data_IF_314266663960
#
_entry.id   IF_314266663960
#
_cell.length_a   1.000
_cell.length_b   1.000
_cell.length_c   1.000
_cell.angle_alpha   90.00
_cell.angle_beta   90.00
_cell.angle_gamma   90.00
#
_symmetry.space_group_name_H-M   'P 1'
#
loop_
_entity.id
_entity.type
_entity.pdbx_description
1 polymer ?
#
# COMPACT_ATOMS: atom_id res chain seq x y z
N UNK A 1 -27.45 -31.55 -1.54
CA UNK A 1 -28.13 -31.08 -0.67
C UNK A 1 -27.11 -30.15 -0.01
N UNK A 2 -26.00 -30.08 -0.18
CA UNK A 2 -24.65 -29.13 0.65
C UNK A 2 -25.68 -27.60 0.24
N UNK A 3 -26.18 -27.12 -1.01
CA UNK A 3 -26.76 -25.62 -1.11
C UNK A 3 -27.05 -25.00 0.01
N UNK A 4 -28.39 -25.76 0.83
CA UNK A 4 -29.53 -25.37 1.69
C UNK A 4 -28.37 -24.76 3.08
N UNK A 5 -27.20 -25.10 3.31
CA UNK A 5 -26.50 -25.29 4.28
C UNK A 5 -25.64 -23.81 4.53
N UNK A 6 -25.75 -23.32 3.06
CA UNK A 6 -24.31 -22.17 3.08
C UNK A 6 -25.52 -20.70 2.77
N UNK A 7 -26.82 -20.98 2.53
CA UNK A 7 -27.91 -19.82 1.96
C UNK A 7 -28.08 -19.06 3.62
N UNK A 8 -27.51 -19.74 4.82
CA UNK A 8 -28.31 -19.04 6.00
C UNK A 8 -26.94 -17.96 6.58
N UNK A 9 -26.90 -16.86 6.60
CA UNK A 9 -25.92 -16.02 7.06
C UNK A 9 -25.57 -15.94 8.30
N UNK A 10 -26.27 -16.55 9.50
CA UNK A 10 -26.13 -16.92 10.70
C UNK A 10 -25.05 -18.24 10.39
N UNK A 11 -24.76 -19.14 9.43
CA UNK A 11 -24.07 -19.82 9.48
C UNK A 11 -22.68 -19.96 8.89
N UNK A 12 -22.41 -18.56 8.52
CA UNK A 12 -20.94 -17.74 7.90
C UNK A 12 -20.88 -16.73 9.03
N UNK A 13 -22.02 -16.60 9.88
CA UNK A 13 -21.12 -15.83 11.32
C UNK A 13 -20.65 -16.98 12.02
N UNK A 14 -20.87 -18.32 12.07
CA UNK A 14 -20.56 -18.91 12.73
C UNK A 14 -19.32 -19.33 12.65
N UNK A 15 -19.18 -19.67 11.16
CA UNK A 15 -17.50 -19.77 10.85
C UNK A 15 -16.98 -18.82 11.03
N UNK A 16 -16.95 -17.99 10.45
CA UNK A 16 -16.35 -16.67 10.82
C UNK A 16 -15.76 -16.28 12.19
N UNK A 17 -16.51 -16.44 13.13
CA UNK A 17 -16.45 -16.44 15.11
C UNK A 17 -15.70 -17.71 15.11
N UNK A 18 -15.86 -18.92 14.33
CA UNK A 18 -14.52 -20.42 15.10
C UNK A 18 -13.42 -19.64 14.20
N UNK A 19 -13.76 -19.30 12.86
CA UNK A 19 -11.89 -18.42 12.43
C UNK A 19 -11.34 -17.50 13.64
N UNK A 20 -11.95 -16.73 13.88
CA UNK A 20 -11.69 -15.64 14.47
C UNK A 20 -11.45 -16.11 16.03
N UNK A 21 -11.70 -17.49 16.22
CA UNK A 21 -11.15 -17.87 18.13
C UNK A 21 -9.85 -18.20 17.80
N UNK A 22 -10.21 -18.90 16.74
CA UNK A 22 -8.30 -20.04 16.53
C UNK A 22 -7.71 -18.97 16.05
N UNK A 23 -7.94 -18.06 15.13
CA UNK A 23 -6.66 -16.90 14.85
C UNK A 23 -6.50 -15.72 15.52
N UNK A 24 -7.24 -15.37 16.05
CA UNK A 24 -7.73 -14.20 16.83
C UNK A 24 -7.93 -13.13 16.13
N UNK A 25 -8.44 -12.19 16.34
CA UNK A 25 -9.19 -11.08 15.88
C UNK A 25 -8.47 -9.90 15.06
N UNK A 26 -6.97 -9.73 15.12
CA UNK A 26 -5.83 -9.22 15.00
C UNK A 26 -4.84 -9.87 13.68
N UNK A 27 -5.13 -11.46 13.54
CA UNK A 27 -4.59 -11.90 12.26
C UNK A 27 -5.73 -11.99 11.53
N UNK A 28 -7.12 -12.10 10.95
CA UNK A 28 -7.47 -12.44 10.05
C UNK A 28 -6.83 -10.98 9.39
N UNK A 29 -7.23 -10.01 9.65
CA UNK A 29 -7.40 -8.42 8.69
C UNK A 29 -5.45 -8.69 8.22
N UNK A 30 -4.36 -9.05 9.07
CA UNK A 30 -3.33 -9.38 9.16
C UNK A 30 -3.02 -9.74 7.85
N UNK A 31 -3.71 -11.22 7.75
CA UNK A 31 -3.27 -12.07 6.59
C UNK A 31 -3.93 -12.11 5.30
N UNK A 32 -5.24 -11.34 5.64
CA UNK A 32 -6.14 -10.40 4.35
C UNK A 32 -5.03 -9.63 3.87
N UNK A 33 -4.78 -8.62 4.18
CA UNK A 33 -4.13 -7.81 4.12
C UNK A 33 -2.70 -8.38 3.52
N UNK A 34 -1.57 -9.34 3.83
CA UNK A 34 -0.94 -9.86 2.75
C UNK A 34 -1.36 -10.67 1.88
N UNK A 35 -2.23 -11.34 1.55
CA UNK A 35 -2.82 -12.27 0.77
C UNK A 35 -3.54 -11.30 -0.41
N UNK A 36 -4.18 -9.87 0.05
CA UNK A 36 -4.69 -8.85 -0.73
C UNK A 36 -3.47 -8.35 -1.45
N UNK A 37 -2.58 -7.95 -1.09
CA UNK A 37 -1.42 -7.95 -1.81
C UNK A 37 -0.95 -8.77 -2.73
N UNK A 38 -0.71 -9.73 -2.48
CA UNK A 38 -0.22 -10.93 -3.55
C UNK A 38 -1.19 -10.88 -4.63
N UNK A 39 -2.35 -11.13 -4.21
CA UNK A 39 -3.61 -11.33 -5.46
C UNK A 39 -3.62 -9.99 -6.24
N UNK A 40 -3.57 -8.86 -5.54
CA UNK A 40 -3.29 -7.68 -6.33
C UNK A 40 -2.12 -7.79 -7.45
N UNK A 41 -1.00 -8.01 -7.14
CA UNK A 41 0.41 -8.33 -8.30
C UNK A 41 -0.58 -9.28 -9.19
N UNK A 42 -0.97 -10.50 -8.32
CA UNK A 42 -1.34 -11.56 -9.90
C UNK A 42 -2.44 -11.37 -10.06
N UNK A 43 -3.44 -10.50 -10.02
CA UNK A 43 -4.44 -10.08 -10.85
C UNK A 43 -4.22 -9.09 -11.91
N UNK A 44 -2.98 -8.22 -11.51
CA UNK A 44 -2.63 -7.65 -12.72
C UNK A 44 -1.32 -7.58 -14.09
N UNK A 45 -1.19 -8.88 -13.68
CA UNK A 45 -0.01 -9.37 -14.26
C UNK A 45 -1.15 -10.65 -15.22
N UNK A 46 -1.92 -11.82 -14.81
CA UNK A 46 -2.97 -12.16 -15.41
C UNK A 46 -4.10 -11.07 -16.33
N UNK A 47 -4.26 -10.03 -15.39
CA UNK A 47 -5.46 -8.87 -17.03
C UNK A 47 -4.29 -8.18 -18.00
N UNK A 48 -2.61 -7.96 -17.73
CA UNK A 48 -1.83 -7.39 -18.88
C UNK A 48 -2.00 -8.86 -19.88
N UNK A 49 -1.90 -10.35 -19.41
CA UNK A 49 -1.69 -11.49 -20.61
C UNK A 49 -2.74 -11.33 -21.03
N UNK A 50 -3.84 -11.05 -20.62
CA UNK A 50 -5.10 -11.04 -21.15
C UNK A 50 -5.78 -9.93 -22.11
N UNK A 51 -4.86 -8.62 -21.69
CA UNK A 51 -5.03 -7.68 -22.43
C UNK A 51 -4.21 -7.77 -23.71
N UNK A 52 -2.67 -8.51 -23.59
CA UNK A 52 -2.25 -8.76 -25.56
C UNK A 52 -3.06 -9.56 -26.45
N UNK A 53 -4.43 -10.10 -25.85
CA UNK A 53 -5.17 -11.11 -26.82
C UNK A 53 -6.35 -10.56 -27.11
N UNK A 54 -6.76 -8.96 -26.11
CA UNK A 54 -7.89 -8.30 -26.23
C UNK A 54 -8.08 -6.95 -26.92
N UNK A 55 -8.80 -6.17 -27.54
CA UNK A 55 -8.34 -4.89 -28.08
C UNK A 55 -9.26 -4.03 -26.70
N UNK A 56 -8.03 -2.93 -26.51
CA UNK A 56 -8.20 -2.04 -25.40
C UNK A 56 -9.47 -1.42 -24.87
N UNK A 57 -10.02 -2.31 -23.62
CA UNK A 57 -11.09 -1.25 -22.97
C UNK A 57 -11.08 -1.15 -21.87
N UNK A 58 -10.83 0.96 -21.85
CA UNK A 58 -10.48 1.71 -20.91
C UNK A 58 -11.68 1.43 -19.34
N UNK A 59 -11.11 0.66 -18.69
CA UNK A 59 -11.46 0.63 -17.41
C UNK A 59 -10.46 1.74 -16.54
N UNK A 60 -11.02 2.58 -16.06
CA UNK A 60 -10.18 3.78 -15.64
C UNK A 60 -10.64 3.18 -13.99
N UNK A 61 -9.88 2.90 -13.50
CA UNK A 61 -9.65 2.93 -12.46
C UNK A 61 -8.55 2.81 -11.62
N UNK A 62 -8.06 4.16 -11.78
CA UNK A 62 -7.18 4.88 -10.79
C UNK A 62 -6.66 5.08 -9.55
N UNK A 63 -6.20 4.60 -9.05
CA UNK A 63 -6.92 4.71 -7.89
C UNK A 63 -5.99 6.46 -7.07
N UNK A 64 -7.18 7.02 -6.72
CA UNK A 64 -6.79 8.36 -6.33
C UNK A 64 -6.17 8.51 -4.93
N UNK A 65 -5.00 8.64 -5.46
CA UNK A 65 -3.56 8.82 -4.75
C UNK A 65 -4.29 9.62 -3.53
N UNK A 66 -4.77 9.14 -1.89
CA UNK A 66 -5.29 10.07 -1.08
C UNK A 66 -3.95 10.81 -0.41
N UNK A 67 -3.84 11.87 -0.76
CA UNK A 67 -2.58 13.01 -0.38
C UNK A 67 -3.17 13.02 0.70
N UNK A 68 -2.74 12.69 2.30
CA UNK A 68 -2.62 13.15 3.17
C UNK A 68 -1.53 13.57 3.73
N UNK A 69 -2.19 15.10 3.60
CA UNK A 69 -1.32 16.30 4.40
C UNK A 69 -1.74 16.10 5.78
N UNK A 70 -1.42 15.83 6.87
CA UNK A 70 -1.34 16.09 8.11
C UNK A 70 -0.35 17.64 8.32
N UNK A 71 -1.04 18.53 8.11
CA UNK A 71 -0.61 20.11 8.39
C UNK A 71 -0.94 19.99 9.85
N UNK A 72 -0.26 19.66 10.78
CA UNK A 72 -0.38 20.14 12.32
C UNK A 72 0.71 20.81 12.68
N UNK A 73 0.70 21.72 12.75
CA UNK A 73 1.45 22.82 13.38
C UNK A 73 2.64 22.93 14.60
N UNK A 74 3.73 23.12 14.46
CA UNK A 74 3.85 24.65 14.26
C UNK A 74 5.40 24.79 14.03
N UNK A 75 5.52 26.37 14.49
CA UNK A 75 7.22 27.10 13.81
C UNK A 75 8.37 26.71 14.87
N UNK A 76 9.09 26.59 14.36
CA UNK A 76 11.04 27.36 14.90
C UNK A 76 11.99 27.17 14.26
N UNK A 77 12.05 28.39 13.53
CA UNK A 77 13.79 28.59 13.15
C UNK A 77 14.56 27.99 12.16
N UNK A 78 15.43 28.03 11.14
CA UNK A 78 16.13 29.78 10.96
C UNK A 78 16.26 29.31 9.33
N UNK A 79 16.70 29.79 8.28
CA UNK A 79 16.73 29.39 6.68
C UNK A 79 18.99 30.21 6.84
N UNK A 80 19.23 28.98 7.01
CA UNK A 80 21.01 29.29 6.76
C UNK A 80 21.50 28.17 6.05
N UNK A 81 21.54 29.38 4.67
CA UNK A 81 22.64 29.01 4.15
C UNK A 81 23.10 28.03 3.23
N UNK A 82 22.17 27.97 2.00
CA UNK A 82 23.57 27.10 1.00
C UNK A 82 25.03 27.91 0.53
N UNK A 83 26.14 26.50 1.13
CA UNK A 83 26.95 27.29 0.35
C UNK A 83 28.21 25.76 0.03
N UNK A 84 27.71 25.36 -1.45
CA UNK A 84 28.34 24.35 -2.03
C UNK A 84 29.32 24.63 -2.24
N UNK A 85 30.67 24.32 -2.70
CA UNK A 85 31.70 24.48 -3.81
C UNK A 85 32.93 25.09 -3.43
N UNK A 86 34.35 24.74 -3.30
CA UNK A 86 35.31 24.84 -4.07
C UNK A 86 36.74 24.29 -3.34
N UNK A 87 37.63 23.32 -3.77
CA UNK A 87 38.67 23.12 -3.37
C UNK A 87 39.80 23.94 -4.55
N UNK A 88 40.47 24.54 -3.70
CA UNK A 88 40.89 26.31 -4.66
C UNK A 88 41.90 26.63 -3.67
N UNK A 89 43.61 26.41 -4.18
CA UNK A 89 44.40 27.88 -3.93
C UNK A 89 45.14 27.75 -2.52
N UNK A 90 45.86 27.07 -1.86
CA UNK A 90 47.18 27.82 -1.06
C UNK A 90 47.74 29.26 -1.82
N UNK A 91 48.06 30.46 -1.36
CA UNK A 91 49.36 31.12 -1.18
C UNK A 91 49.86 31.27 -0.21
N UNK A 92 50.92 31.15 0.38
CA UNK A 92 52.13 31.86 1.01
C UNK A 92 51.55 31.92 2.57
N UNK A 93 52.37 31.19 3.14
CA UNK A 93 52.72 31.35 4.57
C UNK A 93 54.15 30.75 5.20
N UNK A 94 55.17 31.19 4.47
CA UNK A 94 56.71 30.56 4.96
C UNK A 94 56.73 32.29 5.10
N UNK A 95 57.18 32.37 6.44
CA UNK A 95 58.27 33.69 7.84
C UNK A 95 58.85 32.44 7.90
#
# INVERSE_FOLDING_TARGET
MFNRLLDSPVHLIILLVLVLLLFGAKRLPDAARGLGRSLRIFKSEVKEMKRDDAPPSADSSAPLEGRVVVDTDAPKHTPSGSHTGAPGSDPHRNA
#
